data_IF_864712684750
#
_entry.id   IF_864712684750
#
_cell.length_a   1.000
_cell.length_b   1.000
_cell.length_c   1.000
_cell.angle_alpha   90.00
_cell.angle_beta   90.00
_cell.angle_gamma   90.00
#
_symmetry.space_group_name_H-M   'P 1'
#
loop_
_entity.id
_entity.type
_entity.pdbx_description
1 polymer ?
#
# COMPACT_ATOMS: atom_id res chain seq x y z
N UNK A 1 -4.10 -27.81 -34.73
CA UNK A 1 -4.75 -27.58 -33.31
C UNK A 1 -4.79 -25.91 -33.28
N UNK A 2 -5.87 -24.95 -32.93
CA UNK A 2 -5.69 -23.76 -33.45
C UNK A 2 -5.88 -22.90 -31.60
N UNK A 3 -4.93 -22.42 -31.10
CA UNK A 3 -5.27 -21.23 -30.49
C UNK A 3 -5.88 -20.25 -30.44
N UNK A 4 -6.94 -19.42 -30.25
CA UNK A 4 -7.85 -18.16 -29.92
C UNK A 4 -7.68 -17.62 -28.73
N UNK A 5 -7.19 -16.39 -28.82
CA UNK A 5 -6.73 -15.57 -27.42
C UNK A 5 -7.32 -13.94 -27.70
N UNK A 6 -8.34 -13.16 -27.27
CA UNK A 6 -8.50 -11.92 -27.56
C UNK A 6 -7.25 -10.95 -27.19
N UNK A 7 -7.26 -10.15 -27.57
CA UNK A 7 -6.38 -9.28 -27.65
C UNK A 7 -7.59 -8.42 -26.44
N UNK A 8 -6.79 -8.11 -24.81
CA UNK A 8 -7.86 -7.05 -24.19
C UNK A 8 -6.45 -6.08 -23.57
N UNK A 9 -7.38 -5.04 -22.85
CA UNK A 9 -6.94 -4.32 -21.88
C UNK A 9 -7.38 -4.20 -20.19
N UNK A 10 -6.86 -4.13 -19.34
CA UNK A 10 -7.51 -4.12 -18.28
C UNK A 10 -7.08 -3.78 -17.14
N UNK A 11 -7.69 -2.46 -16.49
CA UNK A 11 -7.22 -1.70 -15.70
C UNK A 11 -8.05 -1.83 -14.64
N UNK A 12 -7.20 -1.72 -13.32
CA UNK A 12 -7.93 -2.15 -11.76
C UNK A 12 -7.39 -0.97 -10.60
N UNK A 13 -8.24 -0.35 -9.89
CA UNK A 13 -7.72 0.26 -8.38
C UNK A 13 -8.52 -0.17 -7.24
N UNK A 14 -7.96 -0.08 -6.58
CA UNK A 14 -8.44 -0.87 -5.37
C UNK A 14 -8.28 -0.36 -4.05
N UNK A 15 -9.13 0.14 -3.07
CA UNK A 15 -8.76 0.70 -1.92
C UNK A 15 -9.50 -0.69 -0.65
N UNK A 16 -7.95 -0.87 -0.51
CA UNK A 16 -7.76 -1.91 -0.04
C UNK A 16 -8.39 -2.19 1.75
N UNK A 17 -7.90 -1.29 2.37
CA UNK A 17 -8.65 -1.37 3.70
C UNK A 17 -9.79 -2.01 3.95
N UNK A 18 -10.30 -1.99 3.89
CA UNK A 18 -12.12 -2.84 4.27
C UNK A 18 -12.13 -4.14 3.84
N UNK A 19 -11.33 -4.23 2.62
CA UNK A 19 -10.97 -6.17 2.15
C UNK A 19 -10.38 -6.79 3.09
N UNK A 20 -8.82 -6.16 3.89
CA UNK A 20 -8.23 -6.88 4.18
C UNK A 20 -8.59 -6.52 5.97
N UNK A 21 -9.03 -5.63 5.83
CA UNK A 21 -9.96 -5.64 7.56
C UNK A 21 -10.58 -6.80 7.66
N UNK A 22 -10.85 -7.17 6.52
CA UNK A 22 -12.64 -8.28 6.18
C UNK A 22 -11.54 -9.62 6.48
N UNK A 23 -10.72 -9.51 5.49
CA UNK A 23 -9.75 -10.74 5.41
C UNK A 23 -8.87 -10.92 7.17
N UNK A 24 -9.18 -10.57 8.16
CA UNK A 24 -8.45 -10.51 9.10
C UNK A 24 -7.25 -9.47 9.72
N UNK A 25 -7.64 -8.47 8.80
CA UNK A 25 -6.10 -7.26 8.76
C UNK A 25 -7.01 -6.29 9.78
N UNK A 26 -7.62 -5.70 10.79
CA UNK A 26 -8.45 -4.86 10.82
C UNK A 26 -7.44 -3.92 12.06
N UNK A 27 -6.28 -5.06 12.57
CA UNK A 27 -5.24 -3.95 13.71
C UNK A 27 -4.68 -3.00 12.85
N UNK A 28 -4.08 -3.13 11.95
CA UNK A 28 -3.03 -2.78 10.83
C UNK A 28 -3.34 -0.99 10.98
N UNK A 29 -4.75 -1.01 10.45
CA UNK A 29 -5.64 -0.05 10.03
C UNK A 29 -5.98 0.63 10.97
N UNK A 30 -5.80 0.52 12.09
CA UNK A 30 -5.82 1.57 13.84
C UNK A 30 -4.97 1.98 14.42
N UNK A 31 -5.21 2.74 15.93
CA UNK A 31 -4.41 2.89 16.62
C UNK A 31 -3.71 2.28 17.44
N UNK A 32 -3.96 1.06 17.38
CA UNK A 32 -3.72 -0.08 18.25
C UNK A 32 -2.32 -0.72 17.27
N UNK A 33 -2.20 -0.55 16.17
CA UNK A 33 -0.91 -1.32 15.08
C UNK A 33 0.48 -1.44 15.61
N UNK A 34 1.22 -2.15 15.91
CA UNK A 34 2.39 -2.30 16.52
C UNK A 34 3.52 -2.40 15.01
N UNK A 35 3.66 -1.00 14.41
CA UNK A 35 4.88 -1.20 13.36
C UNK A 35 6.01 -0.58 13.99
N UNK A 36 6.29 -0.89 15.58
CA UNK A 36 7.65 -0.23 15.90
C UNK A 36 8.85 -1.06 15.35
N UNK A 37 8.95 -1.71 14.52
CA UNK A 37 9.98 -2.10 13.57
C UNK A 37 10.16 -1.26 12.42
N UNK A 38 9.50 -0.48 12.24
CA UNK A 38 9.72 0.51 11.16
C UNK A 38 10.55 1.56 11.94
N UNK A 39 9.71 2.20 12.72
CA UNK A 39 10.39 3.61 13.42
C UNK A 39 10.95 3.51 14.80
N UNK A 40 10.98 2.51 15.43
CA UNK A 40 11.07 2.17 16.89
C UNK A 40 9.99 2.64 18.19
N UNK A 41 8.48 3.34 17.87
CA UNK A 41 7.27 3.88 18.37
C UNK A 41 6.44 2.56 17.91
N UNK A 42 5.52 2.98 18.54
CA UNK A 42 4.13 2.17 18.57
C UNK A 42 2.93 3.15 18.65
N UNK A 43 2.93 4.26 17.62
CA UNK A 43 1.80 5.35 17.27
C UNK A 43 1.62 5.14 15.54
N UNK A 44 2.54 4.77 15.42
CA UNK A 44 2.26 4.46 13.77
C UNK A 44 1.20 3.44 13.35
N UNK A 45 0.27 3.70 12.17
CA UNK A 45 -0.72 3.17 11.50
C UNK A 45 -1.05 2.98 10.24
N UNK A 46 -1.38 2.38 9.33
CA UNK A 46 -1.98 2.46 8.14
C UNK A 46 -3.17 3.50 7.99
N UNK A 47 -3.15 4.20 7.71
CA UNK A 47 -4.38 5.47 7.06
C UNK A 47 -5.44 4.89 5.85
N UNK A 48 -4.02 4.41 4.97
CA UNK A 48 -5.13 3.61 3.73
C UNK A 48 -4.26 3.39 3.01
N UNK A 49 -4.54 2.38 1.79
CA UNK A 49 -3.42 1.35 0.83
C UNK A 49 -4.51 1.13 -0.29
N UNK A 50 -3.82 2.08 -1.65
CA UNK A 50 -4.46 1.49 -2.81
C UNK A 50 -3.39 0.70 -3.76
N UNK A 51 -4.18 0.21 -4.05
CA UNK A 51 -3.35 -0.85 -5.36
C UNK A 51 -3.99 -0.48 -7.05
N UNK A 52 -3.36 -0.15 -7.87
CA UNK A 52 -4.14 0.14 -9.34
C UNK A 52 -2.92 -1.23 -10.32
N UNK A 53 -3.60 -1.55 -11.03
CA UNK A 53 -3.15 -2.31 -11.84
C UNK A 53 -3.51 -2.67 -12.89
N UNK A 54 -2.60 -2.74 -14.43
CA UNK A 54 -2.99 -3.00 -15.79
C UNK A 54 -2.42 -3.97 -16.43
N UNK A 55 -3.49 -4.53 -17.06
CA UNK A 55 -2.95 -5.77 -17.93
C UNK A 55 -2.84 -5.55 -19.46
N UNK A 56 -2.19 -5.71 -20.14
CA UNK A 56 -2.65 -5.35 -22.16
C UNK A 56 -2.17 -6.72 -22.67
N UNK A 57 -2.92 -7.40 -23.64
CA UNK A 57 -2.55 -8.47 -24.53
C UNK A 57 -3.31 -8.39 -25.84
N UNK A 58 -1.61 -8.36 -26.68
CA UNK A 58 -1.88 -8.38 -28.13
C UNK A 58 -0.98 -9.46 -28.91
N UNK A 59 -0.47 -9.58 -29.98
CA UNK A 59 0.33 -10.26 -30.82
C UNK A 59 1.49 -10.23 -30.36
N UNK A 60 1.79 -9.25 -30.06
CA UNK A 60 3.64 -8.69 -29.42
C UNK A 60 3.69 -9.31 -28.12
N UNK A 61 2.57 -9.85 -27.60
CA UNK A 61 2.81 -10.07 -26.33
C UNK A 61 1.95 -9.31 -25.00
N UNK A 62 2.57 -9.43 -23.76
CA UNK A 62 1.79 -8.77 -22.63
C UNK A 62 2.43 -7.53 -21.88
N UNK A 63 1.96 -6.76 -22.14
CA UNK A 63 1.99 -5.57 -21.08
C UNK A 63 1.46 -5.51 -19.75
N UNK A 64 2.45 -5.70 -18.87
CA UNK A 64 1.42 -5.20 -17.41
C UNK A 64 2.22 -4.59 -16.60
N UNK A 65 1.60 -3.75 -15.35
CA UNK A 65 2.14 -2.55 -14.88
C UNK A 65 1.39 -2.47 -13.83
N UNK A 66 1.75 -2.49 -11.99
CA UNK A 66 0.96 -2.16 -11.13
C UNK A 66 1.90 -1.26 -9.98
N UNK A 67 1.11 -0.66 -9.16
CA UNK A 67 1.64 0.45 -8.34
C UNK A 67 0.58 -0.07 -6.98
N UNK A 68 1.32 0.20 -5.75
CA UNK A 68 0.66 0.20 -4.59
C UNK A 68 1.51 1.34 -3.81
N UNK A 69 0.37 2.26 -3.43
CA UNK A 69 0.56 2.98 -2.20
C UNK A 69 0.38 2.83 -0.75
N UNK A 70 1.03 2.73 -0.09
CA UNK A 70 0.50 3.19 1.42
C UNK A 70 0.88 4.34 2.39
N UNK A 71 -0.28 5.23 2.69
CA UNK A 71 -0.45 5.84 3.22
C UNK A 71 -0.50 5.58 5.19
N UNK A 72 0.75 6.48 5.99
CA UNK A 72 0.59 5.97 7.39
C UNK A 72 0.50 6.95 8.05
N UNK A 73 -0.47 7.22 9.16
CA UNK A 73 -0.47 8.39 10.15
C UNK A 73 0.30 8.01 11.29
N UNK A 74 0.81 9.10 12.21
CA UNK A 74 1.58 9.23 12.98
C UNK A 74 -0.01 9.25 14.39
N UNK A 75 0.11 8.75 15.87
CA UNK A 75 -0.93 9.32 16.60
C UNK A 75 -0.18 10.51 17.09
N UNK A 76 0.90 10.93 17.66
CA UNK A 76 1.63 11.64 17.88
C UNK A 76 2.35 12.50 16.55
N UNK A 77 2.62 14.14 17.76
CA UNK A 77 3.18 14.82 16.43
C UNK A 77 4.89 14.59 16.47
N UNK A 78 5.33 14.76 15.36
CA UNK A 78 6.85 14.32 15.05
C UNK A 78 7.61 14.88 16.09
N UNK A 79 8.59 14.03 16.77
CA UNK A 79 9.92 14.58 17.37
C UNK A 79 10.44 15.80 16.82
N UNK A 80 10.68 16.39 16.85
CA UNK A 80 11.93 17.86 16.39
C UNK A 80 12.78 17.77 17.71
N UNK A 81 14.10 17.11 16.74
CA UNK A 81 15.16 16.90 17.77
C UNK A 81 15.54 18.21 18.20
N UNK A 82 15.97 18.22 19.32
CA UNK A 82 16.53 19.19 20.13
C UNK A 82 18.27 19.48 20.29
N UNK A 83 18.18 19.85 19.24
CA UNK A 83 19.75 20.34 18.56
C UNK A 83 20.27 21.39 19.89
N UNK A 84 21.36 20.51 20.70
CA UNK A 84 22.04 20.87 21.95
C UNK A 84 23.35 21.49 21.01
N UNK A 85 23.48 22.67 20.89
CA UNK A 85 25.17 23.35 20.59
C UNK A 85 25.67 24.07 22.01
N UNK A 86 26.89 23.36 22.30
CA UNK A 86 27.83 23.28 22.95
C UNK A 86 28.96 24.17 22.58
N UNK A 87 29.15 25.83 22.40
CA UNK A 87 30.22 26.53 21.83
C UNK A 87 30.87 26.11 23.30
#
# INVERSE_FOLDING_TARGET
>A
MALTLPKFRFRAKFRLREALSALGMPLAFSPQADFSGMDGARDLFIDNMIHEAFVAVDEAGTEAAAATAVAMRLTAAPFSPVEMKVD
#
